data_IF_676089303471
#
_entry.id   IF_676089303471
#
_cell.length_a   1.000
_cell.length_b   1.000
_cell.length_c   1.000
_cell.angle_alpha   90.00
_cell.angle_beta   90.00
_cell.angle_gamma   90.00
#
_symmetry.space_group_name_H-M   'P 1'
#
loop_
_entity.id
_entity.type
_entity.pdbx_description
1 polymer ?
#
# COMPACT_ATOMS: atom_id res chain seq x y z
N UNK A 1 6.83 13.72 -15.39
CA UNK A 1 6.71 12.60 -14.56
C UNK A 1 5.79 13.01 -13.30
N UNK A 2 4.16 12.56 -13.20
CA UNK A 2 3.74 13.08 -11.95
C UNK A 2 3.54 11.66 -10.75
N UNK A 3 4.50 11.66 -9.61
CA UNK A 3 4.70 11.26 -9.20
C UNK A 3 4.07 11.96 -7.46
N UNK A 4 3.21 12.88 -7.63
CA UNK A 4 2.67 13.68 -6.65
C UNK A 4 1.17 13.12 -6.50
N UNK A 5 1.02 13.58 -5.48
CA UNK A 5 -1.07 13.18 -4.94
C UNK A 5 -0.94 14.75 -4.42
N UNK A 6 -1.78 15.30 -5.05
CA UNK A 6 -2.88 16.71 -4.70
C UNK A 6 -4.27 16.24 -4.14
N UNK A 7 -4.40 16.60 -3.12
CA UNK A 7 -5.22 15.91 -2.21
C UNK A 7 -6.22 17.70 -1.67
N UNK A 8 -6.80 17.53 -0.92
CA UNK A 8 -7.86 18.63 -0.91
C UNK A 8 -7.02 19.45 0.60
N UNK A 9 -6.18 19.04 0.83
CA UNK A 9 -5.75 19.56 2.23
C UNK A 9 -4.18 19.32 2.51
N UNK A 10 -3.92 17.97 1.60
CA UNK A 10 -2.31 17.77 2.01
C UNK A 10 -1.55 17.86 0.43
N UNK A 11 -0.30 17.71 0.07
CA UNK A 11 0.23 17.07 -1.34
C UNK A 11 1.58 16.66 -0.55
N UNK A 12 1.73 15.33 -1.75
CA UNK A 12 2.29 14.40 -1.64
C UNK A 12 2.94 14.14 -2.80
N UNK A 13 4.72 14.34 -2.89
CA UNK A 13 5.64 13.63 -3.46
C UNK A 13 6.61 12.94 -3.22
N UNK A 14 6.67 11.69 -4.00
CA UNK A 14 7.36 10.49 -3.80
C UNK A 14 8.50 10.81 -5.07
N UNK A 15 9.62 10.89 -4.88
CA UNK A 15 11.19 10.81 -5.54
C UNK A 15 12.11 10.10 -5.14
N UNK A 16 12.83 9.96 -6.06
CA UNK A 16 14.38 8.91 -5.71
C UNK A 16 13.71 7.66 -7.32
N UNK A 17 14.72 6.75 -6.66
CA UNK A 17 14.42 5.57 -7.77
C UNK A 17 15.07 4.56 -7.00
N UNK A 18 15.18 3.19 -7.15
CA UNK A 18 15.62 1.86 -6.28
C UNK A 18 16.94 1.69 -6.24
N UNK A 19 18.00 2.10 -6.68
CA UNK A 19 18.95 1.94 -6.60
C UNK A 19 19.66 3.69 -7.04
N UNK A 20 19.04 5.01 -6.87
CA UNK A 20 19.56 6.14 -6.54
C UNK A 20 20.04 5.90 -5.58
N UNK A 21 20.95 7.66 -4.75
CA UNK A 21 21.12 7.70 -3.67
C UNK A 21 20.62 7.45 -2.65
N UNK A 22 18.90 7.95 -3.41
CA UNK A 22 17.82 7.68 -1.91
C UNK A 22 16.67 7.74 -2.62
N UNK A 23 15.96 7.61 -1.71
CA UNK A 23 14.64 7.82 -2.20
C UNK A 23 13.99 8.84 -1.19
N UNK A 24 12.64 8.97 -1.17
CA UNK A 24 12.00 10.53 -0.45
C UNK A 24 10.89 10.45 -0.59
N UNK A 25 10.24 11.47 0.14
CA UNK A 25 8.73 12.31 0.46
C UNK A 25 9.23 13.78 0.80
N UNK A 26 8.07 14.12 0.14
CA UNK A 26 7.74 15.72 0.70
C UNK A 26 6.13 15.95 0.61
N UNK A 27 5.86 16.08 2.14
CA UNK A 27 4.50 16.26 2.40
C UNK A 27 4.56 17.71 2.68
N UNK A 28 3.30 18.29 2.42
CA UNK A 28 2.94 19.75 2.93
C UNK A 28 2.07 19.15 3.32
N UNK A 29 1.33 20.45 4.23
CA UNK A 29 -0.50 20.76 4.87
C UNK A 29 -0.38 20.00 6.18
N UNK A 30 1.05 19.30 6.95
CA UNK A 30 1.27 19.22 8.36
C UNK A 30 0.56 20.54 9.35
N UNK A 31 0.12 20.11 10.26
CA UNK A 31 -0.47 21.04 11.32
C UNK A 31 0.67 21.27 11.85
N UNK A 32 0.89 22.51 12.58
CA UNK A 32 2.18 22.97 13.24
C UNK A 32 2.35 22.28 14.27
N UNK A 33 2.63 22.43 15.25
CA UNK A 33 2.63 21.63 16.81
C UNK A 33 2.79 20.30 17.16
N UNK A 34 2.56 19.39 16.40
CA UNK A 34 2.50 18.50 16.45
C UNK A 34 3.72 17.16 16.71
N UNK A 35 3.84 16.68 17.80
CA UNK A 35 4.51 15.57 18.08
C UNK A 35 4.40 14.73 17.43
N UNK A 36 5.29 13.73 16.64
CA UNK A 36 5.77 12.48 16.22
C UNK A 36 6.33 11.92 17.06
N UNK A 37 5.59 10.45 17.46
CA UNK A 37 5.97 9.36 17.90
C UNK A 37 7.15 8.83 17.12
N UNK A 38 8.30 8.91 17.10
CA UNK A 38 9.32 8.52 16.10
C UNK A 38 9.73 7.09 16.21
N UNK A 39 9.61 5.97 17.30
CA UNK A 39 9.53 5.03 17.86
C UNK A 39 7.85 3.84 17.09
N UNK A 40 6.63 4.93 17.49
CA UNK A 40 5.89 4.23 16.66
C UNK A 40 6.13 4.58 15.07
N UNK A 41 6.17 5.34 14.66
CA UNK A 41 7.16 5.62 13.16
C UNK A 41 7.62 5.08 12.74
N UNK A 42 8.88 4.55 13.71
CA UNK A 42 9.96 3.30 13.66
C UNK A 42 9.34 2.48 12.74
N UNK A 43 7.87 0.92 14.23
CA UNK A 43 7.48 0.54 14.40
C UNK A 43 6.72 0.28 13.09
N UNK A 44 6.24 1.14 12.64
CA UNK A 44 5.29 1.42 11.47
C UNK A 44 6.15 0.71 9.96
N UNK A 45 7.00 1.87 10.12
CA UNK A 45 8.53 1.46 8.86
C UNK A 45 8.82 -0.10 8.80
N UNK A 46 9.42 -0.39 9.89
CA UNK A 46 9.78 -1.49 9.56
C UNK A 46 9.20 -3.12 9.56
N UNK A 47 7.54 -2.89 9.43
CA UNK A 47 6.84 -3.91 8.96
C UNK A 47 6.35 -3.92 7.31
N UNK A 48 6.95 -3.18 6.52
CA UNK A 48 7.36 -2.72 5.54
C UNK A 48 8.84 -3.10 5.35
N UNK A 49 9.60 -2.95 5.81
CA UNK A 49 11.32 -2.92 5.46
C UNK A 49 11.40 -4.61 5.22
N UNK A 50 12.19 -4.75 4.02
CA UNK A 50 12.92 -5.85 3.71
C UNK A 50 13.52 -6.92 4.84
N UNK A 51 13.66 -8.17 4.59
CA UNK A 51 14.49 -8.86 5.33
C UNK A 51 14.23 -9.28 7.03
N UNK A 52 12.88 -9.24 7.17
CA UNK A 52 12.65 -9.34 8.65
C UNK A 52 12.53 -10.73 8.49
N UNK A 53 12.31 -11.49 7.79
CA UNK A 53 11.52 -13.06 7.82
C UNK A 53 11.50 -13.93 6.71
N UNK A 54 11.78 -15.26 6.54
CA UNK A 54 11.74 -15.95 5.90
C UNK A 54 11.17 -16.21 4.63
N UNK A 55 9.91 -15.40 4.57
CA UNK A 55 8.92 -15.79 3.37
C UNK A 55 9.16 -13.94 2.28
N UNK A 56 10.20 -13.47 2.67
CA UNK A 56 10.58 -12.06 2.21
C UNK A 56 11.51 -12.25 1.31
N UNK A 57 12.14 -11.03 0.61
CA UNK A 57 13.89 -11.35 0.00
C UNK A 57 14.87 -11.06 1.46
N UNK A 58 16.22 -11.83 0.45
CA UNK A 58 17.02 -11.69 1.55
C UNK A 58 17.60 -10.21 1.64
N UNK A 59 17.26 -8.97 1.10
CA UNK A 59 17.54 -7.91 1.16
C UNK A 59 17.90 -7.68 2.29
N UNK A 60 18.50 -6.34 3.02
CA UNK A 60 18.28 -6.06 4.18
C UNK A 60 18.29 -4.44 4.21
N UNK A 61 17.61 -3.79 4.60
CA UNK A 61 17.44 -2.28 4.79
C UNK A 61 17.14 -2.05 5.57
N UNK A 62 17.00 -0.79 6.75
CA UNK A 62 16.69 -0.81 7.95
C UNK A 62 15.23 0.28 7.43
N UNK A 63 15.19 1.27 6.55
CA UNK A 63 14.29 2.04 5.85
C UNK A 63 14.26 3.25 6.70
N UNK A 64 15.47 3.39 8.09
CA UNK A 64 15.02 4.53 8.84
C UNK A 64 15.17 6.17 7.55
N UNK A 65 14.28 6.89 8.31
CA UNK A 65 13.90 8.20 7.27
C UNK A 65 15.01 8.81 8.10
N UNK A 66 15.46 9.88 7.30
CA UNK A 66 16.14 11.28 7.41
C UNK A 66 15.49 12.30 7.28
N UNK A 67 14.74 13.07 8.53
CA UNK A 67 14.12 14.56 8.31
C UNK A 67 14.76 15.59 7.96
N UNK A 68 14.79 16.29 6.51
CA UNK A 68 15.69 17.31 6.15
C UNK A 68 14.97 19.14 6.45
N UNK A 69 13.55 18.69 6.25
CA UNK A 69 12.72 19.71 7.01
C UNK A 69 11.47 19.18 7.34
N UNK A 70 10.74 20.42 8.24
CA UNK A 70 9.24 20.24 8.44
C UNK A 70 9.19 19.94 10.09
N UNK A 71 10.15 19.92 11.14
CA UNK A 71 10.54 19.53 11.85
C UNK A 71 11.13 20.58 12.77
N UNK A 72 10.97 20.65 14.25
CA UNK A 72 11.84 21.03 15.15
C UNK A 72 12.10 20.26 16.12
N UNK A 73 12.80 19.02 16.30
CA UNK A 73 13.09 18.30 17.02
C UNK A 73 12.28 17.18 16.61
N UNK A 74 11.36 16.70 16.97
CA UNK A 74 10.41 15.91 16.53
C UNK A 74 8.84 16.72 16.27
N UNK A 75 8.97 17.76 16.58
CA UNK A 75 7.54 18.59 16.45
C UNK A 75 7.64 19.06 14.81
N UNK A 76 6.64 19.10 14.75
CA UNK A 76 6.07 19.73 13.06
C UNK A 76 5.85 21.24 13.02
N UNK A 77 6.64 21.95 12.07
CA UNK A 77 7.26 23.34 12.19
C UNK A 77 6.06 24.15 11.30
N UNK A 78 5.03 23.19 10.60
CA UNK A 78 4.80 24.07 9.63
C UNK A 78 5.08 23.76 8.19
N UNK A 79 6.40 24.25 7.96
CA UNK A 79 6.93 23.80 7.00
C UNK A 79 6.57 22.89 6.15
N UNK A 80 7.04 22.68 5.07
CA UNK A 80 7.01 20.82 3.97
C UNK A 80 8.31 20.33 4.66
N UNK A 81 7.12 19.22 5.13
CA UNK A 81 8.26 18.04 5.61
C UNK A 81 9.11 17.10 4.83
N UNK A 82 10.18 17.05 4.68
CA UNK A 82 10.86 16.27 3.80
C UNK A 82 12.02 15.38 4.78
N UNK A 83 11.68 13.93 4.29
CA UNK A 83 12.17 12.80 4.63
C UNK A 83 13.17 12.16 3.57
N UNK A 84 14.25 11.51 3.77
CA UNK A 84 14.68 10.69 2.66
C UNK A 84 15.27 9.22 3.82
N UNK A 85 15.56 8.08 2.83
CA UNK A 85 15.66 7.32 3.36
C UNK A 85 17.02 6.69 1.95
N UNK A 86 18.45 6.31 2.27
CA UNK A 86 19.69 6.40 1.80
C UNK A 86 19.75 5.10 1.38
N UNK A 87 19.75 4.66 -0.03
CA UNK A 87 20.29 3.19 -0.31
C UNK A 87 21.33 2.66 -0.20
N UNK A 88 21.22 1.52 0.85
CA UNK A 88 22.92 1.36 1.16
C UNK A 88 22.89 -0.44 0.78
N UNK A 89 22.22 -0.86 0.37
CA UNK A 89 22.36 -2.44 -0.34
C UNK A 89 21.83 -2.42 -1.72
N UNK A 90 22.31 -1.66 -2.57
CA UNK A 90 22.60 -1.75 -4.30
C UNK A 90 22.57 -3.04 -5.23
N UNK A 91 22.41 -3.26 -6.26
CA UNK A 91 23.06 -4.14 -7.04
C UNK A 91 22.53 -3.95 -8.33
N UNK A 92 23.27 -2.84 -9.00
CA UNK A 92 22.97 -2.18 -10.30
C UNK A 92 23.08 -3.66 -11.61
N UNK A 93 24.23 -4.40 -11.32
CA UNK A 93 24.78 -5.15 -12.41
C UNK A 93 23.66 -6.49 -12.76
N UNK A 94 22.79 -6.72 -11.68
CA UNK A 94 22.01 -7.67 -11.81
C UNK A 94 20.72 -7.49 -12.61
N UNK A 95 20.66 -6.02 -13.30
CA UNK A 95 19.58 -5.54 -14.09
C UNK A 95 20.15 -5.45 -15.81
N UNK A 96 21.16 -5.63 -15.71
CA UNK A 96 21.77 -5.53 -17.17
C UNK A 96 20.90 -5.90 -17.90
N UNK A 97 20.65 -7.40 -18.44
CA UNK A 97 19.64 -7.36 -19.52
C UNK A 97 18.13 -6.92 -19.28
N UNK A 98 18.18 -6.19 -18.49
CA UNK A 98 16.55 -6.18 -18.62
C UNK A 98 16.54 -4.46 -19.14
N UNK A 99 17.52 -4.28 -20.01
CA UNK A 99 17.87 -2.94 -20.55
C UNK A 99 17.19 -3.30 -21.80
N UNK A 100 17.35 -4.53 -22.60
CA UNK A 100 16.97 -4.58 -23.96
C UNK A 100 15.62 -5.84 -23.77
N UNK A 101 15.77 -7.03 -22.58
CA UNK A 101 15.15 -7.24 -22.89
C UNK A 101 13.54 -7.25 -21.25
N UNK A 102 12.60 -7.11 -21.66
CA UNK A 102 11.73 -6.49 -20.35
C UNK A 102 11.18 -7.04 -19.76
N UNK A 103 10.49 -7.67 -18.39
CA UNK A 103 10.21 -8.35 -17.66
C UNK A 103 8.64 -8.01 -18.20
N UNK A 104 8.03 -9.39 -18.28
CA UNK A 104 6.46 -9.77 -18.89
C UNK A 104 5.60 -9.35 -16.76
N UNK A 105 4.83 -8.39 -17.49
CA UNK A 105 4.11 -7.76 -16.29
C UNK A 105 4.92 -6.63 -15.07
N UNK A 106 5.98 -6.45 -15.35
CA UNK A 106 6.80 -5.03 -15.10
C UNK A 106 6.31 -3.82 -16.04
N UNK A 107 6.87 -2.92 -15.55
CA UNK A 107 6.89 -1.62 -16.16
C UNK A 107 7.42 -1.36 -17.47
N UNK A 108 8.79 -2.17 -17.46
CA UNK A 108 9.96 -1.76 -17.91
C UNK A 108 9.59 -1.64 -19.68
N UNK A 109 8.85 -2.42 -20.57
CA UNK A 109 8.23 -2.03 -21.70
C UNK A 109 7.63 -0.55 -21.47
N UNK A 110 6.60 -0.60 -20.84
CA UNK A 110 5.78 0.81 -21.10
C UNK A 110 6.17 2.04 -20.90
N UNK A 111 7.60 1.96 -19.50
CA UNK A 111 8.45 2.88 -19.20
C UNK A 111 9.54 3.30 -20.34
N UNK A 112 9.53 2.39 -21.15
CA UNK A 112 10.93 2.54 -22.23
C UNK A 112 10.16 3.23 -23.36
N UNK A 113 8.76 2.72 -23.41
CA UNK A 113 8.44 3.87 -25.07
C UNK A 113 7.99 4.73 -24.20
N UNK A 114 7.05 5.06 -23.05
CA UNK A 114 6.61 6.08 -22.10
C UNK A 114 8.02 7.24 -22.16
N UNK A 115 9.33 6.99 -21.78
CA UNK A 115 10.34 7.81 -21.81
C UNK A 115 11.34 7.38 -22.51
N UNK A 116 11.08 7.02 -23.92
CA UNK A 116 12.52 7.07 -25.15
C UNK A 116 13.32 6.24 -24.60
N UNK A 117 13.45 5.25 -23.75
CA UNK A 117 14.62 4.72 -23.43
C UNK A 117 15.31 5.10 -21.95
N UNK A 118 15.13 6.53 -21.61
CA UNK A 118 15.86 7.21 -20.53
C UNK A 118 15.23 6.67 -19.07
N UNK A 119 14.58 5.62 -18.47
CA UNK A 119 14.35 5.50 -17.31
C UNK A 119 15.73 4.70 -16.77
N UNK A 120 15.17 4.97 -15.47
CA UNK A 120 15.95 4.48 -14.77
C UNK A 120 16.08 2.55 -15.05
N UNK A 121 16.37 1.35 -14.80
CA UNK A 121 16.24 0.25 -15.20
C UNK A 121 16.27 -0.33 -13.62
N UNK A 122 17.66 -0.37 -13.24
CA UNK A 122 18.32 -0.76 -11.98
C UNK A 122 17.71 -0.89 -10.86
N UNK A 123 16.89 -1.93 -10.54
CA UNK A 123 16.22 -2.48 -9.26
C UNK A 123 14.43 -2.01 -9.83
N UNK A 124 13.69 -1.90 -11.23
CA UNK A 124 12.78 -1.41 -11.41
C UNK A 124 12.91 0.57 -11.28
N UNK A 125 14.12 0.78 -11.03
CA UNK A 125 13.60 2.26 -11.01
C UNK A 125 12.55 3.15 -9.96
N UNK A 126 11.85 3.93 -10.64
CA UNK A 126 11.15 4.89 -9.89
C UNK A 126 9.78 3.83 -10.55
N UNK A 127 9.64 2.67 -10.95
CA UNK A 127 8.56 1.74 -10.33
C UNK A 127 8.69 0.83 -9.76
N UNK A 128 9.83 0.54 -8.64
CA UNK A 128 9.67 -0.21 -7.76
C UNK A 128 8.95 -0.27 -6.24
N UNK A 129 8.91 -1.21 -6.11
CA UNK A 129 8.03 -1.24 -4.39
C UNK A 129 8.62 -0.47 -3.44
N UNK A 130 10.02 0.05 -3.78
CA UNK A 130 10.77 0.53 -2.81
C UNK A 130 10.48 1.64 -2.60
N UNK A 131 9.33 2.52 -3.38
CA UNK A 131 9.24 3.25 -3.59
C UNK A 131 7.74 3.61 -2.54
N UNK A 132 7.35 2.44 -1.77
CA UNK A 132 6.24 2.35 -0.63
C UNK A 132 6.73 2.68 0.44
N UNK A 133 8.24 3.12 0.61
CA UNK A 133 9.09 3.05 1.68
C UNK A 133 8.57 4.73 2.16
N UNK A 134 8.52 5.95 1.06
CA UNK A 134 8.69 7.08 1.59
C UNK A 134 6.98 7.09 1.61
N UNK A 135 6.01 6.80 1.16
CA UNK A 135 4.95 6.49 1.42
C UNK A 135 4.55 6.39 2.92
N UNK A 136 5.05 5.43 3.17
CA UNK A 136 4.97 4.72 4.54
C UNK A 136 4.82 5.60 5.74
N UNK A 137 6.25 6.74 5.35
CA UNK A 137 6.85 7.60 6.20
C UNK A 137 5.48 8.55 5.97
N UNK A 138 4.90 9.10 5.01
CA UNK A 138 3.78 9.92 5.57
C UNK A 138 2.74 9.67 5.68
N UNK A 139 2.14 8.33 5.30
CA UNK A 139 0.95 7.62 5.77
C UNK A 139 1.09 7.02 7.47
N UNK A 140 2.56 6.53 8.14
CA UNK A 140 2.48 6.62 9.60
C UNK A 140 2.70 7.98 10.10
N UNK A 141 2.61 8.61 9.53
CA UNK A 141 2.33 10.27 10.31
C UNK A 141 1.06 10.79 10.42
N UNK A 142 0.44 11.01 9.43
CA UNK A 142 -1.20 10.85 9.36
C UNK A 142 -1.55 9.64 9.91
N UNK A 143 -1.12 8.45 10.54
CA UNK A 143 -1.96 7.67 11.23
C UNK A 143 -1.86 7.94 12.42
N UNK A 144 -0.89 8.80 12.88
CA UNK A 144 -0.72 9.29 14.43
C UNK A 144 -1.82 10.24 14.56
N UNK A 145 -1.31 10.97 13.46
CA UNK A 145 -2.65 12.36 13.54
C UNK A 145 -4.16 11.84 13.85
N UNK A 146 -4.41 10.99 12.86
CA UNK A 146 -5.75 10.40 12.72
C UNK A 146 -6.45 9.73 14.35
N UNK A 147 -5.11 8.93 14.93
CA UNK A 147 -5.28 8.17 16.33
C UNK A 147 -5.21 9.13 17.33
N UNK A 148 -4.63 10.39 17.35
CA UNK A 148 -5.95 11.86 18.06
C UNK A 148 -6.97 11.96 18.11
N UNK A 149 -7.76 11.66 17.06
CA UNK A 149 -8.81 12.08 16.37
C UNK A 149 -9.64 10.77 16.98
N UNK A 150 -9.45 9.91 17.51
CA UNK A 150 -10.33 8.03 17.82
C UNK A 150 -10.62 7.49 16.38
N UNK A 151 -9.60 7.87 15.32
CA UNK A 151 -9.88 7.42 14.11
C UNK A 151 -8.57 6.06 13.92
N UNK A 152 -9.28 4.95 14.09
CA UNK A 152 -7.68 3.61 13.99
C UNK A 152 -7.97 3.48 12.32
N UNK A 153 -6.85 3.23 11.20
CA UNK A 153 -6.67 2.00 10.50
C UNK A 153 -6.14 0.99 10.31
N UNK A 154 -6.39 -0.09 10.21
CA UNK A 154 -5.85 -1.40 10.06
C UNK A 154 -5.95 -2.20 9.14
N UNK A 155 -4.78 -2.81 8.51
CA UNK A 155 -5.23 -4.01 7.70
C UNK A 155 -4.43 -4.76 7.88
N UNK A 156 -4.95 -6.29 7.18
CA UNK A 156 -4.64 -7.62 7.37
C UNK A 156 -4.22 -8.14 5.91
N UNK A 157 -3.72 -9.30 6.21
CA UNK A 157 -3.62 -9.69 4.74
C UNK A 157 -4.72 -10.73 4.62
N UNK A 158 -5.67 -10.93 3.93
CA UNK A 158 -7.51 -11.64 3.64
C UNK A 158 -7.17 -12.78 2.94
N UNK A 159 -6.34 -12.78 1.92
CA UNK A 159 -6.01 -14.23 1.01
C UNK A 159 -4.69 -14.07 0.66
N UNK A 160 -3.85 -15.17 0.33
CA UNK A 160 -2.49 -15.50 -0.13
C UNK A 160 -2.59 -17.05 -1.37
N UNK A 161 -2.54 -16.80 -2.48
CA UNK A 161 -2.31 -17.93 -3.12
C UNK A 161 -3.92 -18.31 -3.29
N UNK A 162 -4.99 -17.85 -2.98
CA UNK A 162 -6.84 -18.72 -3.14
C UNK A 162 -6.32 -19.27 -1.69
N UNK A 163 -5.94 -19.15 -0.76
CA UNK A 163 -5.99 -19.41 0.99
C UNK A 163 -6.51 -18.19 1.19
N UNK A 164 -7.93 -18.32 2.01
CA UNK A 164 -8.82 -17.06 2.55
C UNK A 164 -8.32 -17.31 4.23
N UNK A 165 -8.32 -16.49 4.93
CA UNK A 165 -8.81 -15.98 6.05
C UNK A 165 -10.13 -15.40 6.39
N UNK A 166 -11.02 -16.35 6.69
CA UNK A 166 -12.79 -16.29 6.66
C UNK A 166 -12.71 -15.76 7.84
N UNK A 167 -12.08 -15.37 9.50
CA UNK A 167 -11.89 -14.89 10.64
C UNK A 167 -12.41 -13.47 10.27
N UNK A 168 -13.31 -12.93 11.37
CA UNK A 168 -13.73 -11.43 11.76
C UNK A 168 -12.47 -10.86 11.85
N UNK A 169 -12.66 -9.33 11.53
CA UNK A 169 -11.34 -8.52 12.02
C UNK A 169 -11.92 -7.66 13.50
N UNK A 170 -11.17 -8.59 14.31
CA UNK A 170 -11.90 -8.61 15.95
C UNK A 170 -10.63 -7.95 16.38
N UNK A 171 -9.52 -8.33 15.89
CA UNK A 171 -8.14 -8.18 16.57
C UNK A 171 -7.26 -7.24 16.12
N UNK A 172 -6.07 -6.69 17.00
CA UNK A 172 -5.30 -5.85 16.20
C UNK A 172 -3.82 -6.99 15.64
N UNK A 173 -3.71 -6.92 14.23
CA UNK A 173 -2.91 -7.83 13.41
C UNK A 173 -1.52 -7.19 13.24
N UNK A 174 -1.40 -5.99 13.69
CA UNK A 174 0.05 -5.00 13.75
C UNK A 174 1.26 -5.48 14.46
N UNK A 175 0.90 -6.01 15.31
CA UNK A 175 2.09 -6.93 16.29
C UNK A 175 2.61 -8.21 15.56
N UNK A 176 2.14 -8.55 14.72
CA UNK A 176 2.05 -10.15 13.85
C UNK A 176 3.23 -9.76 13.25
N UNK A 177 4.13 -10.80 12.97
CA UNK A 177 5.08 -10.32 11.59
C UNK A 177 4.09 -11.15 10.12
N UNK A 178 3.43 -11.88 10.54
CA UNK A 178 2.27 -12.37 9.53
C UNK A 178 1.23 -12.05 9.67
N UNK A 179 0.65 -10.78 9.32
CA UNK A 179 -0.70 -10.31 9.64
C UNK A 179 -2.02 -10.78 9.20
N UNK A 180 -2.19 -11.85 9.67
CA UNK A 180 -3.56 -12.89 9.80
C UNK A 180 -4.26 -13.47 10.95
N UNK A 181 -5.87 -13.15 10.87
CA UNK A 181 -6.26 -13.27 12.06
C UNK A 181 -5.82 -14.61 12.68
N UNK A 182 -6.26 -15.59 11.87
CA UNK A 182 -6.17 -17.20 12.12
C UNK A 182 -4.61 -17.50 12.04
N UNK A 183 -4.27 -18.25 12.91
CA UNK A 183 -2.81 -18.67 12.76
C UNK A 183 -2.91 -19.98 11.72
N UNK A 184 -3.74 -20.92 11.80
CA UNK A 184 -4.00 -21.95 11.03
C UNK A 184 -3.79 -21.62 9.83
N UNK A 185 -4.97 -20.05 9.24
CA UNK A 185 -4.64 -19.86 7.75
C UNK A 185 -3.25 -19.07 7.23
N UNK A 186 -2.57 -19.13 8.54
CA UNK A 186 -0.96 -18.33 8.35
C UNK A 186 -0.47 -19.55 7.97
N UNK A 187 -0.44 -20.52 8.24
CA UNK A 187 -0.07 -21.32 7.86
C UNK A 187 0.47 -22.42 6.89
N UNK A 188 -0.87 -22.19 6.26
CA UNK A 188 -1.57 -22.82 4.75
C UNK A 188 -0.59 -21.76 4.45
N UNK A 189 -0.93 -20.73 4.22
CA UNK A 189 -0.51 -19.21 3.41
C UNK A 189 1.27 -18.74 3.18
N UNK A 190 1.89 -19.20 4.57
CA UNK A 190 3.67 -19.56 4.51
C UNK A 190 3.78 -20.44 3.66
N UNK A 191 3.12 -21.61 3.86
CA UNK A 191 3.31 -23.40 3.10
C UNK A 191 3.02 -22.90 1.57
N UNK A 192 2.28 -22.11 1.22
CA UNK A 192 1.87 -21.98 -0.05
C UNK A 192 3.17 -20.73 -0.86
N UNK A 193 3.45 -19.95 -0.37
CA UNK A 193 4.66 -19.22 -0.46
C UNK A 193 5.88 -19.78 -0.70
N UNK A 194 6.01 -20.49 0.23
CA UNK A 194 7.29 -21.56 0.40
C UNK A 194 7.50 -22.61 -0.81
N UNK A 195 6.76 -22.92 -1.08
CA UNK A 195 6.42 -23.64 -2.57
C UNK A 195 6.31 -23.20 -3.57
N UNK A 196 5.63 -21.60 -3.87
CA UNK A 196 6.26 -21.07 -4.69
C UNK A 196 7.68 -20.50 -5.16
N UNK A 197 8.39 -20.46 -4.14
CA UNK A 197 9.63 -19.95 -3.79
C UNK A 197 10.29 -21.24 -4.44
N UNK A 198 10.06 -22.57 -3.71
CA UNK A 198 11.04 -23.79 -3.95
C UNK A 198 10.89 -24.04 -6.14
N UNK A 199 9.50 -23.56 -6.27
CA UNK A 199 9.04 -23.95 -7.84
C UNK A 199 10.12 -21.98 -8.34
N UNK A 200 10.79 -21.54 -8.23
CA UNK A 200 11.30 -20.71 -8.54
C UNK A 200 10.01 -19.68 -9.37
N UNK A 201 9.22 -19.38 -8.33
CA UNK A 201 7.80 -18.43 -8.62
C UNK A 201 7.43 -17.70 -7.82
N UNK A 202 6.10 -16.94 -8.16
CA UNK A 202 5.67 -16.08 -6.82
C UNK A 202 4.16 -16.24 -6.68
N UNK A 203 3.73 -15.81 -5.79
CA UNK A 203 2.14 -15.77 -5.34
C UNK A 203 1.39 -14.32 -5.46
N UNK A 204 0.60 -13.83 -5.72
CA UNK A 204 -0.40 -12.52 -5.16
C UNK A 204 -1.55 -12.94 -3.95
N UNK A 205 -2.01 -12.42 -3.90
CA UNK A 205 -3.15 -12.22 -2.71
C UNK A 205 -4.20 -11.15 -2.22
N UNK A 206 -4.91 -11.23 -1.45
CA UNK A 206 -5.57 -9.94 -0.84
C UNK A 206 -5.34 -9.51 0.65
N UNK A 207 -5.33 -8.13 0.56
CA UNK A 207 -5.17 -7.38 1.84
C UNK A 207 -6.67 -6.47 2.13
N UNK A 208 -7.16 -6.88 3.32
CA UNK A 208 -8.31 -5.90 3.75
C UNK A 208 -7.68 -5.12 4.85
N UNK A 209 -8.17 -4.02 4.42
CA UNK A 209 -8.23 -2.53 5.69
C UNK A 209 -9.98 -2.45 6.45
N UNK A 210 -9.71 -2.08 7.12
CA UNK A 210 -10.62 -1.65 8.29
C UNK A 210 -10.19 -0.38 8.92
N UNK A 211 -11.14 0.79 8.97
CA UNK A 211 -10.97 2.33 9.35
C UNK A 211 -12.24 2.21 10.20
N UNK A 212 -12.16 2.57 11.44
CA UNK A 212 -12.94 2.80 12.38
C UNK A 212 -12.97 3.87 13.24
N UNK A 213 -13.89 5.03 13.55
CA UNK A 213 -14.12 6.20 14.45
C UNK A 213 -14.48 7.20 13.61
N UNK A 214 -14.27 7.07 11.90
CA UNK A 214 -14.81 8.36 11.01
C UNK A 214 -16.08 8.35 11.30
N UNK A 215 -16.42 9.45 11.62
CA UNK A 215 -17.60 10.08 11.59
C UNK A 215 -18.37 10.27 10.69
N UNK A 216 -20.03 9.93 10.77
CA UNK A 216 -21.06 9.81 9.05
C UNK A 216 -20.21 11.99 8.50
N UNK A 217 -20.71 11.18 7.43
CA UNK A 217 -20.77 12.87 6.86
C UNK A 217 -19.50 13.23 6.20
N UNK A 218 -18.25 12.52 6.50
CA UNK A 218 -17.36 12.67 5.50
C UNK A 218 -16.65 12.51 4.14
N UNK A 219 -16.04 12.88 3.54
CA UNK A 219 -16.52 13.24 2.14
C UNK A 219 -17.42 13.74 1.11
N UNK A 220 -17.18 13.70 0.11
CA UNK A 220 -17.98 14.66 -0.92
C UNK A 220 -18.57 13.32 -2.08
N UNK A 221 -19.72 13.64 -2.89
CA UNK A 221 -20.74 13.23 -4.07
C UNK A 221 -19.78 12.91 -4.93
N UNK A 222 -20.03 11.98 -5.44
CA UNK A 222 -19.08 11.68 -6.99
C UNK A 222 -17.13 11.42 -6.67
N UNK A 223 -16.79 13.00 -7.43
CA UNK A 223 -15.38 12.89 -8.16
C UNK A 223 -14.74 12.77 -6.29
N UNK A 224 -15.00 13.40 -5.56
CA UNK A 224 -14.66 13.86 -4.19
C UNK A 224 -14.73 12.87 -3.17
N UNK A 225 -15.37 11.91 -3.76
CA UNK A 225 -15.93 10.70 -2.64
C UNK A 225 -14.74 9.50 -2.17
N UNK A 226 -15.18 9.02 -0.58
CA UNK A 226 -13.69 8.72 0.28
C UNK A 226 -13.25 7.58 -0.72
N UNK A 227 -14.38 6.31 -1.43
CA UNK A 227 -14.23 5.49 -2.48
C UNK A 227 -13.04 5.75 -3.38
N UNK A 228 -12.93 7.25 -3.98
CA UNK A 228 -12.12 7.45 -5.21
C UNK A 228 -10.51 8.28 -4.08
N UNK A 229 -10.77 8.41 -3.49
CA UNK A 229 -9.12 9.24 -2.46
C UNK A 229 -8.69 7.78 -2.35
N UNK A 230 -9.42 7.22 -1.42
CA UNK A 230 -8.60 5.85 -0.84
C UNK A 230 -8.05 5.01 -1.92
N UNK A 231 -8.63 4.81 -3.39
CA UNK A 231 -8.19 3.79 -4.56
C UNK A 231 -7.06 4.74 -5.09
N UNK A 232 -7.39 6.18 -5.38
CA UNK A 232 -6.56 6.67 -6.07
C UNK A 232 -5.16 6.38 -5.24
N UNK A 233 -4.94 6.63 -3.74
CA UNK A 233 -3.65 6.71 -3.60
C UNK A 233 -3.42 4.51 -2.99
N UNK A 234 -4.98 3.94 -3.21
CA UNK A 234 -4.43 2.58 -3.18
C UNK A 234 -3.89 1.88 -4.80
N UNK A 235 -3.71 2.55 -5.87
CA UNK A 235 -3.28 2.41 -7.23
C UNK A 235 -2.08 2.81 -7.60
N UNK A 236 -1.49 4.03 -6.45
CA UNK A 236 -0.20 4.23 -6.21
C UNK A 236 0.81 3.02 -5.53
N UNK A 237 0.23 2.28 -5.00
CA UNK A 237 1.01 1.28 -4.55
C UNK A 237 1.01 0.27 -5.54
N UNK A 238 2.71 -0.05 -5.87
CA UNK A 238 2.99 -1.23 -6.76
C UNK A 238 2.21 -2.57 -6.60
N UNK A 239 2.22 -2.90 -7.70
CA UNK A 239 1.38 -4.11 -8.14
C UNK A 239 -0.39 -4.75 -7.65
N UNK A 240 -0.64 -3.21 -6.89
CA UNK A 240 -2.48 -3.49 -6.81
C UNK A 240 -3.17 -3.58 -8.49
N UNK A 241 -4.11 -4.15 -8.17
CA UNK A 241 -4.44 -4.43 -9.49
C UNK A 241 -6.51 -4.48 -9.24
N UNK A 242 -6.64 -4.38 -8.14
CA UNK A 242 -8.16 -4.33 -8.00
C UNK A 242 -8.74 -3.76 -6.37
N UNK A 243 -9.94 -2.94 -6.35
CA UNK A 243 -10.60 -2.41 -4.67
C UNK A 243 -11.76 -2.84 -5.05
N UNK A 244 -12.00 -3.21 -3.84
CA UNK A 244 -13.29 -3.40 -3.71
C UNK A 244 -13.84 -2.91 -2.42
N UNK A 245 -14.74 -2.29 -1.92
CA UNK A 245 -16.01 -1.51 -0.82
C UNK A 245 -16.44 -2.77 0.06
N UNK A 246 -17.06 -2.59 1.02
CA UNK A 246 -18.26 -3.92 1.41
C UNK A 246 -17.74 -5.12 1.09
N UNK A 247 -19.39 -5.10 0.10
CA UNK A 247 -19.33 -6.80 0.19
C UNK A 247 -18.43 -6.76 -1.86
N UNK A 248 -18.10 -5.86 -2.38
CA UNK A 248 -17.29 -5.14 -3.40
C UNK A 248 -18.68 -6.01 -4.81
N UNK A 249 -17.50 -6.84 -5.44
CA UNK A 249 -18.07 -7.63 -6.70
C UNK A 249 -19.70 -8.97 -6.27
N UNK A 250 -19.25 -9.16 -4.96
CA UNK A 250 -20.62 -9.89 -4.57
C UNK A 250 -21.50 -8.91 -4.42
N UNK A 251 -21.77 -8.03 -4.18
CA UNK A 251 -23.01 -7.32 -4.58
C UNK A 251 -23.62 -7.14 -5.50
N UNK A 252 -23.34 -7.46 -6.78
CA UNK A 252 -23.77 -7.51 -8.29
C UNK A 252 -24.60 -9.20 -8.11
N UNK A 253 -24.76 -10.09 -7.32
CA UNK A 253 -25.32 -11.23 -7.23
C UNK A 253 -27.21 -11.16 -6.20
N UNK A 254 -27.12 -9.77 -5.20
CA UNK A 254 -27.77 -9.59 -4.57
C UNK A 254 -29.07 -9.12 -5.06
N UNK A 255 -30.02 -9.25 -4.24
CA UNK A 255 -31.46 -8.73 -4.22
C UNK A 255 -31.09 -7.11 -3.32
N UNK A 256 -31.67 -5.92 -3.78
CA UNK A 256 -31.32 -4.93 -2.79
C UNK A 256 -31.81 -5.01 -1.97
N UNK A 257 -33.32 -5.66 -1.34
CA UNK A 257 -33.25 -6.06 0.07
C UNK A 257 -32.36 -7.24 1.11
N UNK A 258 -31.42 -7.57 0.04
CA UNK A 258 -31.09 -8.70 0.87
C UNK A 258 -29.43 -7.70 1.18
N UNK A 259 -29.04 -6.54 0.35
CA UNK A 259 -27.73 -6.22 0.41
C UNK A 259 -27.77 -4.55 0.84
N UNK A 260 -28.89 -4.06 1.13
CA UNK A 260 -29.05 -3.00 2.00
C UNK A 260 -28.97 -3.09 3.25
N UNK A 261 -28.29 -2.13 3.70
CA UNK A 261 -27.74 -2.00 5.08
C UNK A 261 -29.12 -1.25 5.95
N UNK A 262 -29.74 -2.06 6.67
CA UNK A 262 -31.08 -1.74 7.44
C UNK A 262 -30.16 -0.58 8.58
N UNK A 263 -31.15 0.81 8.67
CA UNK A 263 -30.67 1.55 9.75
C UNK A 263 -31.30 1.07 11.21
N UNK A 264 -30.78 1.52 12.29
CA UNK A 264 -31.75 1.78 12.97
C UNK A 264 -30.69 2.76 14.45
N UNK A 265 -31.57 2.79 15.14
CA UNK A 265 -31.17 3.60 16.37
C UNK A 265 -30.60 2.58 17.68
N UNK A 266 -29.26 3.08 17.90
CA UNK A 266 -28.23 2.38 19.07
C UNK A 266 -27.86 3.44 19.82
N UNK A 267 -28.24 4.20 21.09
CA UNK A 267 -27.67 4.63 21.92
C UNK A 267 -27.79 6.54 21.38
N UNK A 268 -28.72 6.29 20.91
CA UNK A 268 -29.10 7.88 20.65
C UNK A 268 -28.37 7.94 18.59
N UNK A 269 -27.74 7.27 18.45
CA UNK A 269 -26.87 7.24 17.00
C UNK A 269 -27.29 6.42 15.69
N UNK A 270 -27.74 7.13 15.12
CA UNK A 270 -28.05 5.93 13.60
C UNK A 270 -26.42 5.18 13.56
N UNK A 271 -27.11 3.71 13.60
CA UNK A 271 -26.13 2.99 12.94
C UNK A 271 -26.83 2.00 12.08
N UNK A 272 -26.17 0.97 11.12
CA UNK A 272 -26.84 -0.04 10.38
C UNK A 272 -26.76 -1.72 11.04
N UNK A 273 -27.82 -2.49 10.76
CA UNK A 273 -27.49 -3.85 11.33
C UNK A 273 -26.60 -4.44 10.21
N UNK A 274 -26.37 -4.65 9.05
CA UNK A 274 -25.21 -5.10 8.17
C UNK A 274 -24.39 -4.15 8.01
N UNK A 275 -22.79 -4.43 6.93
CA UNK A 275 -21.99 -3.27 6.36
C UNK A 275 -21.37 -3.52 4.87
N UNK A 276 -23.00 -4.19 4.06
CA UNK A 276 -22.20 -4.70 3.01
C UNK A 276 -22.02 -3.54 2.07
N UNK A 277 -22.18 -1.74 2.53
CA UNK A 277 -21.84 -0.93 1.53
C UNK A 277 -20.34 -0.56 2.25
N UNK A 278 -19.91 -1.18 3.11
CA UNK A 278 -18.27 -0.87 3.23
C UNK A 278 -18.22 -0.04 4.14
N UNK A 279 -19.23 1.18 4.91
CA UNK A 279 -18.94 2.40 5.85
C UNK A 279 -19.13 3.43 4.88
N UNK A 280 -19.76 3.79 3.47
CA UNK A 280 -19.41 4.84 2.13
C UNK A 280 -21.01 4.81 2.04
N UNK A 281 -21.66 5.37 1.97
CA UNK A 281 -22.95 5.92 0.64
C UNK A 281 -22.73 7.22 0.06
N UNK A 282 -22.60 7.11 -1.13
CA UNK A 282 -22.86 7.95 -1.97
C UNK A 282 -21.88 8.47 -2.37
N UNK A 283 -20.58 8.76 -1.53
CA UNK A 283 -19.28 9.18 -0.84
C UNK A 283 -19.06 9.05 0.12
N UNK A 284 -19.75 9.54 1.14
CA UNK A 284 -19.53 9.99 2.23
C UNK A 284 -19.52 8.49 3.32
N UNK A 285 -19.03 8.87 4.21
CA UNK A 285 -19.11 8.12 5.71
C UNK A 285 -20.63 7.88 6.27
N UNK A 286 -20.98 6.98 6.50
CA UNK A 286 -22.22 6.98 7.65
C UNK A 286 -22.04 6.48 8.65
N UNK A 287 -20.79 6.14 9.76
CA UNK A 287 -20.40 6.23 10.83
C UNK A 287 -20.05 4.45 10.95
N UNK A 288 -20.33 3.92 9.99
CA UNK A 288 -20.18 2.33 10.36
C UNK A 288 -18.34 2.39 9.48
N UNK A 289 -17.56 1.06 10.25
CA UNK A 289 -16.39 0.98 9.82
C UNK A 289 -16.57 1.13 8.24
N UNK A 290 -15.03 1.81 7.76
CA UNK A 290 -15.38 1.84 6.44
C UNK A 290 -13.97 0.15 6.05
N UNK A 291 -14.53 -0.69 5.27
CA UNK A 291 -14.06 -1.85 4.80
C UNK A 291 -13.92 -1.61 3.21
N UNK A 292 -12.92 -1.89 3.15
CA UNK A 292 -12.23 -2.58 1.99
C UNK A 292 -11.10 -3.60 1.54
N UNK A 293 -10.95 -4.49 0.28
CA UNK A 293 -10.11 -5.21 -0.16
C UNK A 293 -9.45 -5.07 -1.11
N UNK A 294 -8.39 -4.91 -1.33
CA UNK A 294 -7.19 -4.70 -2.38
C UNK A 294 -6.59 -6.22 -3.23
N UNK A 295 -6.53 -6.36 -4.30
CA UNK A 295 -6.16 -7.42 -5.25
C UNK A 295 -4.24 -7.23 -5.46
N UNK A 296 -3.47 -7.67 -4.88
CA UNK A 296 -2.43 -7.14 -4.95
C UNK A 296 -1.80 -8.56 -5.81
N UNK A 297 -1.31 -8.53 -7.11
CA UNK A 297 -0.78 -9.48 -7.90
C UNK A 297 0.50 -10.12 -7.55
N UNK A 298 0.69 -11.37 -7.84
CA UNK A 298 2.58 -11.77 -7.96
C UNK A 298 3.41 -11.13 -8.28
N UNK A 299 4.86 -10.94 -7.70
CA UNK A 299 5.94 -10.39 -8.27
C UNK A 299 6.36 -10.73 -9.69
N UNK A 300 6.38 -9.87 -10.91
CA UNK A 300 6.81 -10.17 -11.83
C UNK A 300 8.28 -10.79 -12.07
N UNK A 301 9.24 -10.66 -11.22
CA UNK A 301 10.58 -11.01 -11.23
C UNK A 301 10.30 -11.99 -10.54
N UNK A 302 10.57 -13.78 -11.65
CA UNK A 302 10.75 -14.60 -11.16
C UNK A 302 11.87 -15.15 -11.83
N UNK A 303 12.63 -16.54 -11.06
CA UNK A 303 13.38 -16.97 -11.23
C UNK A 303 13.37 -17.90 -12.72
N UNK A 304 12.19 -18.70 -12.68
CA UNK A 304 11.68 -19.43 -14.22
C UNK A 304 12.08 -18.55 -15.44
N UNK A 305 12.31 -19.43 -15.86
CA UNK A 305 12.53 -18.49 -17.70
C UNK A 305 10.85 -18.49 -18.14
N UNK A 306 11.01 -17.07 -18.58
CA UNK A 306 9.95 -16.32 -19.01
C UNK A 306 10.06 -15.98 -20.31
N UNK A 307 9.13 -16.23 -21.36
CA UNK A 307 9.14 -15.18 -23.24
C UNK A 307 8.90 -13.74 -22.57
N UNK A 308 9.84 -13.29 -23.15
CA UNK A 308 10.23 -11.72 -23.70
C UNK A 308 10.16 -11.51 -25.43
N UNK A 309 10.63 -10.15 -25.16
CA UNK A 309 11.10 -9.69 -26.57
C UNK A 309 12.52 -9.12 -26.37
N UNK A 310 13.30 -8.93 -27.16
CA UNK A 310 14.68 -8.21 -27.71
C UNK A 310 13.88 -6.38 -28.59
N UNK A 311 13.99 -5.68 -27.21
CA UNK A 311 13.52 -4.76 -27.98
C UNK A 311 14.39 -4.17 -29.35
N UNK A 312 15.85 -4.07 -28.96
CA UNK A 312 16.65 -3.73 -30.43
C UNK A 312 17.03 -4.47 -31.47
N UNK A 313 16.48 -5.49 -31.28
CA UNK A 313 16.50 -6.64 -32.17
C UNK A 313 15.07 -6.83 -32.82
N UNK A 314 14.09 -6.36 -32.31
CA UNK A 314 12.35 -7.08 -32.43
C UNK A 314 11.88 -8.17 -32.77
N UNK A 315 12.99 -8.94 -31.69
CA UNK A 315 12.58 -10.70 -31.91
C UNK A 315 11.91 -11.17 -30.53
N UNK A 316 11.19 -12.14 -30.65
CA UNK A 316 10.89 -13.21 -29.47
C UNK A 316 12.22 -13.83 -28.97
N UNK A 317 12.23 -13.34 -27.53
CA UNK A 317 13.05 -13.68 -26.85
C UNK A 317 12.77 -14.71 -25.20
N UNK A 318 14.22 -15.22 -24.88
CA UNK A 318 13.78 -15.54 -23.25
C UNK A 318 14.45 -14.62 -22.35
N UNK A 319 13.88 -14.72 -21.03
CA UNK A 319 14.36 -14.14 -19.98
C UNK A 319 14.75 -14.48 -18.97
N UNK A 320 15.81 -14.73 -18.21
CA UNK A 320 15.77 -15.06 -17.08
C UNK A 320 16.61 -14.23 -16.60
N UNK A 321 15.58 -14.06 -15.37
CA UNK A 321 16.17 -12.83 -14.07
C UNK A 321 16.82 -13.36 -12.73
N UNK A 322 17.88 -12.87 -12.60
CA UNK A 322 18.82 -12.93 -11.46
C UNK A 322 18.86 -12.45 -10.53
N UNK A 323 19.02 -12.60 -9.58
CA UNK A 323 18.18 -11.46 -8.13
C UNK A 323 17.66 -12.16 -6.91
N UNK A 324 17.72 -10.71 -5.98
CA UNK A 324 16.67 -11.57 -4.59
C UNK A 324 15.39 -10.54 -4.89
N UNK A 325 14.26 -11.67 -4.73
CA UNK A 325 13.01 -11.08 -5.25
C UNK A 325 12.35 -11.77 -4.03
N UNK A 326 11.13 -11.22 -4.02
CA UNK A 326 10.24 -11.56 -2.88
C UNK A 326 9.05 -12.70 -3.50
N UNK A 327 9.56 -14.18 -2.96
CA UNK A 327 8.06 -14.55 -3.40
C UNK A 327 6.78 -14.69 -3.14
N UNK A 328 6.34 -13.86 -2.77
CA UNK A 328 4.95 -12.99 -2.08
C UNK A 328 5.16 -11.09 -1.62
N UNK A 329 5.16 -10.67 -2.37
CA UNK A 329 5.26 -9.27 -1.66
C UNK A 329 3.88 -8.54 -0.42
N UNK A 330 2.72 -9.54 -0.89
CA UNK A 330 1.59 -9.03 -0.03
C UNK A 330 1.61 -9.12 1.52
N UNK A 331 2.13 -9.84 2.31
CA UNK A 331 2.55 -9.07 3.85
C UNK A 331 3.11 -7.77 4.09
N UNK A 332 4.58 -7.42 3.19
CA UNK A 332 4.78 -6.17 3.02
C UNK A 332 4.10 -4.81 2.66
N UNK A 333 3.07 -5.41 2.18
CA UNK A 333 2.10 -4.25 1.11
C UNK A 333 1.43 -3.97 2.61
N UNK A 334 0.77 -4.47 3.32
CA UNK A 334 -0.25 -4.12 4.26
C UNK A 334 -0.05 -3.04 5.08
N UNK A 335 1.59 -2.76 5.34
CA UNK A 335 1.59 -1.44 6.10
C UNK A 335 0.93 -0.07 4.86
N UNK A 336 1.80 -0.82 3.46
CA UNK A 336 1.64 0.05 2.89
C UNK A 336 0.11 0.84 2.13
N UNK A 337 -0.93 -0.46 2.49
CA UNK A 337 -2.55 -0.12 2.20
C UNK A 337 -2.83 0.68 2.99
N UNK A 338 -2.62 0.70 4.67
CA UNK A 338 -2.38 1.43 5.57
C UNK A 338 -1.93 2.52 5.35
N UNK A 339 -0.96 3.02 4.98
CA UNK A 339 -0.10 4.45 4.46
C UNK A 339 -1.30 5.14 3.91
N UNK A 340 -2.08 4.57 2.78
CA UNK A 340 -2.56 4.76 1.10
C UNK A 340 -3.82 5.02 2.45
N UNK A 341 -4.52 4.48 3.04
CA UNK A 341 -5.81 4.61 4.02
C UNK A 341 -5.90 5.47 4.94
N UNK A 342 -4.41 5.84 5.50
CA UNK A 342 -4.48 6.79 6.44
C UNK A 342 -4.62 8.73 5.95
N UNK A 343 -3.64 8.30 4.53
CA UNK A 343 -3.34 9.56 3.76
C UNK A 343 -4.99 9.97 3.35
N UNK A 344 -5.76 9.31 2.87
CA UNK A 344 -6.89 9.42 2.27
C UNK A 344 -7.89 10.30 3.22
N UNK A 345 -7.92 9.28 4.30
CA UNK A 345 -8.78 9.61 5.59
C UNK A 345 -8.34 11.01 6.08
N UNK A 346 -6.97 11.25 6.67
CA UNK A 346 -6.40 12.37 6.80
C UNK A 346 -6.48 13.76 6.45
N UNK A 347 -6.33 13.70 4.71
CA UNK A 347 -6.80 14.61 4.00
C UNK A 347 -8.20 14.82 3.59
N UNK A 348 -9.01 13.96 3.79
CA UNK A 348 -10.30 14.19 3.74
C UNK A 348 -10.88 14.88 5.16
N UNK A 349 -10.66 14.28 6.53
CA UNK A 349 -10.89 15.10 7.36
C UNK A 349 -10.39 16.50 7.85
N UNK A 350 -9.28 16.56 7.21
CA UNK A 350 -8.65 18.23 7.23
C UNK A 350 -9.34 19.18 6.93
N UNK A 351 -9.38 18.90 5.14
CA UNK A 351 -10.31 19.54 4.64
C UNK A 351 -11.59 19.53 4.83
N UNK A 352 -12.61 18.70 5.39
CA UNK A 352 -14.15 19.57 5.62
C UNK A 352 -13.80 20.08 7.34
N UNK A 353 -12.77 20.34 7.88
CA UNK A 353 -12.53 21.33 8.98
C UNK A 353 -13.60 20.38 10.15
N UNK A 354 -14.01 19.14 10.25
CA UNK A 354 -14.45 18.68 11.67
C UNK A 354 -13.48 18.23 12.33
#
# INVERSE_FOLDING_TARGET
MSSFYHGDALELSIFGQSHSPAIGVTLSGLPAGFSIDMDELGAFLRRRAPGQNAWSTPRKEADLPDFLSGLVGNVTCGAPLCAVIHNTNTRSQDYNNLIDIPRPGHADYTAQVKFGGFQDVAGGGHFSGRLTAPLCIAGGICKQLLHEKGIEVMARIDAIAGIEDTSEFLAPVDRKNFPVTSDESAEHMKAAIARARAEEDSVGGLIRCQITGVPAGLGEPMFGGLENKISQLAFAIPAVKGIEFGLGFAAAGLRGSENNDAYRVEDGRVVTETNHCGGILGGISNGMPIVFRLAVKPTPSIARTQKSVSLSAMQNAELNIHGRHDPCIVPRAVPCVEAAATIAIYDALKASGI
#
